data_IF_980638256059
#
_entry.id   IF_980638256059
#
_cell.length_a   1.000
_cell.length_b   1.000
_cell.length_c   1.000
_cell.angle_alpha   90.00
_cell.angle_beta   90.00
_cell.angle_gamma   90.00
#
_symmetry.space_group_name_H-M   'P 1'
#
loop_
_entity.id
_entity.type
_entity.pdbx_description
1 polymer ?
#
# COMPACT_ATOMS: atom_id res chain seq x y z
N UNK A 1 3.63 -8.96 -50.26
CA UNK A 1 3.07 -8.41 -48.80
C UNK A 1 3.44 -8.97 -47.65
N UNK A 2 4.30 -8.41 -46.47
CA UNK A 2 4.68 -9.02 -45.54
C UNK A 2 5.14 -8.27 -44.66
N UNK A 3 5.03 -6.98 -44.21
CA UNK A 3 5.34 -5.87 -43.30
C UNK A 3 4.47 -5.07 -42.89
N UNK A 4 3.51 -5.77 -41.95
CA UNK A 4 1.97 -5.03 -41.23
C UNK A 4 1.01 -6.16 -41.02
N UNK A 5 1.25 -6.32 -40.06
CA UNK A 5 0.69 -7.50 -39.30
C UNK A 5 0.40 -7.84 -37.62
N UNK A 6 1.13 -6.73 -37.00
CA UNK A 6 0.56 -7.33 -35.32
C UNK A 6 1.44 -5.83 -34.36
N UNK A 7 1.97 -4.76 -35.46
CA UNK A 7 2.77 -3.59 -34.44
C UNK A 7 2.13 -2.24 -34.61
N UNK A 8 0.87 -2.56 -35.36
CA UNK A 8 0.25 -0.86 -35.67
C UNK A 8 -1.43 -0.56 -34.25
N UNK A 9 -1.70 -1.15 -34.08
CA UNK A 9 -3.21 -1.79 -33.34
C UNK A 9 -2.87 -1.76 -31.83
N UNK A 10 -1.82 -1.60 -31.17
CA UNK A 10 -2.10 -1.24 -29.66
C UNK A 10 -2.35 0.08 -29.50
N UNK A 11 -3.60 0.29 -29.32
CA UNK A 11 -4.11 1.74 -28.46
C UNK A 11 -3.16 2.55 -27.96
N UNK A 12 -2.51 3.72 -28.15
CA UNK A 12 -1.46 4.71 -27.59
C UNK A 12 -2.37 4.52 -26.25
N UNK A 13 -3.21 4.40 -25.98
CA UNK A 13 -4.35 4.38 -24.42
C UNK A 13 -4.05 3.08 -23.75
N UNK A 14 -3.60 1.94 -24.31
CA UNK A 14 -3.58 0.85 -23.48
C UNK A 14 -2.74 0.85 -22.15
N UNK A 15 -4.21 1.25 -21.24
CA UNK A 15 -4.55 2.01 -20.09
C UNK A 15 -3.25 1.40 -19.20
N UNK A 16 -2.74 2.33 -18.53
CA UNK A 16 -1.72 2.85 -17.33
C UNK A 16 -2.97 2.35 -16.48
N UNK A 17 -3.41 0.80 -15.88
CA UNK A 17 -4.31 0.85 -14.92
C UNK A 17 -3.18 1.41 -13.59
N UNK A 18 -3.70 2.10 -12.82
CA UNK A 18 -3.20 3.07 -11.64
C UNK A 18 -2.78 2.06 -10.66
N UNK A 19 -1.88 1.54 -10.18
CA UNK A 19 -1.51 1.12 -9.33
C UNK A 19 -2.61 1.25 -7.78
N UNK A 20 -3.18 -0.38 -7.28
CA UNK A 20 -3.77 -0.08 -6.22
C UNK A 20 -3.23 0.54 -5.40
N UNK A 21 -4.30 1.47 -5.05
CA UNK A 21 -4.14 2.56 -3.46
C UNK A 21 -3.82 1.69 -2.59
N UNK A 22 -2.61 1.95 -1.34
CA UNK A 22 -2.32 0.98 -0.72
C UNK A 22 -3.73 0.65 0.45
N UNK A 23 -4.02 -0.29 1.18
CA UNK A 23 -4.95 -0.55 1.99
C UNK A 23 -4.47 0.29 3.65
N UNK A 24 -5.28 0.76 3.83
CA UNK A 24 -4.81 1.00 5.44
C UNK A 24 -4.25 0.03 6.59
N UNK A 25 -4.33 -1.28 6.46
CA UNK A 25 -3.57 -2.14 6.40
C UNK A 25 -2.33 -2.68 6.14
N UNK A 26 -2.55 -2.25 5.24
CA UNK A 26 -0.91 -2.28 3.87
C UNK A 26 -0.02 -1.71 4.37
N UNK A 27 -0.46 0.05 4.40
CA UNK A 27 -0.02 0.69 5.58
C UNK A 27 0.76 0.23 6.55
N UNK A 28 -0.32 -0.03 7.42
CA UNK A 28 -0.08 -0.59 8.78
C UNK A 28 1.31 -1.19 8.93
N UNK A 29 1.14 -2.48 7.93
CA UNK A 29 2.18 -3.89 8.00
C UNK A 29 3.36 -2.91 7.36
N UNK A 30 3.21 -1.46 6.57
CA UNK A 30 5.07 -1.43 6.19
C UNK A 30 5.72 -0.88 7.48
N UNK A 31 4.63 -0.16 8.43
CA UNK A 31 4.99 0.92 9.21
C UNK A 31 5.73 -0.14 10.34
N UNK A 32 5.02 -1.30 10.60
CA UNK A 32 5.10 -2.10 11.81
C UNK A 32 6.57 -3.00 11.25
N UNK A 33 7.33 -2.75 9.97
CA UNK A 33 7.92 -3.47 9.56
C UNK A 33 9.38 -3.07 9.71
N UNK A 34 9.17 -1.87 9.26
CA UNK A 34 9.99 -0.28 9.83
C UNK A 34 10.37 -0.11 11.03
N UNK A 35 9.40 -0.59 12.31
CA UNK A 35 9.64 -0.33 13.78
C UNK A 35 10.35 -1.01 14.10
N UNK A 36 11.34 -0.18 14.62
CA UNK A 36 11.93 -0.90 15.52
C UNK A 36 11.70 -0.77 17.18
N UNK A 37 10.78 -2.31 17.51
CA UNK A 37 10.05 -2.18 18.57
C UNK A 37 10.87 -2.60 19.90
N UNK A 38 12.23 -2.95 19.89
CA UNK A 38 12.81 -3.45 20.93
C UNK A 38 13.72 -2.18 21.18
N UNK A 39 14.04 -1.23 20.57
CA UNK A 39 14.55 0.30 20.79
C UNK A 39 13.71 1.40 21.94
N UNK A 40 12.14 0.88 22.05
CA UNK A 40 11.11 1.61 22.61
C UNK A 40 10.78 1.18 23.94
N UNK A 41 10.72 2.59 25.14
CA UNK A 41 10.41 1.98 26.07
C UNK A 41 8.65 1.64 25.97
N UNK A 42 8.42 0.51 27.17
CA UNK A 42 7.11 0.75 27.32
C UNK A 42 5.70 1.68 27.04
N UNK A 43 6.10 2.82 27.33
CA UNK A 43 5.31 4.00 27.13
C UNK A 43 5.42 4.31 25.84
N UNK A 44 6.49 4.55 25.20
CA UNK A 44 6.55 4.85 23.29
C UNK A 44 6.10 3.37 22.94
N UNK A 45 6.02 2.34 23.18
CA UNK A 45 5.28 1.47 22.61
C UNK A 45 3.99 1.42 22.48
N UNK A 46 3.29 1.69 24.13
CA UNK A 46 1.39 1.98 23.89
C UNK A 46 1.50 3.05 23.16
N UNK A 47 1.85 4.47 23.17
CA UNK A 47 1.94 5.23 22.42
C UNK A 47 1.82 5.25 21.01
N UNK A 48 2.88 4.38 20.66
CA UNK A 48 2.51 3.56 19.01
C UNK A 48 1.29 2.72 18.65
N UNK A 49 1.37 1.87 19.44
CA UNK A 49 -0.25 0.97 19.33
C UNK A 49 -1.63 1.92 19.19
N UNK A 50 -1.24 3.00 19.96
CA UNK A 50 -2.70 3.96 19.90
C UNK A 50 -2.44 4.66 18.71
N UNK A 51 -1.50 5.15 18.36
CA UNK A 51 -1.83 5.90 16.80
C UNK A 51 -2.30 5.14 15.89
N UNK A 52 -1.71 3.93 15.60
CA UNK A 52 -1.99 2.59 14.96
C UNK A 52 -3.22 2.31 14.86
N UNK A 53 -3.96 2.19 16.02
CA UNK A 53 -5.22 2.03 16.12
C UNK A 53 -6.57 2.74 15.95
N UNK A 54 -5.58 4.40 16.10
CA UNK A 54 -6.46 5.54 15.02
C UNK A 54 -6.30 5.50 13.44
N UNK A 55 -5.20 5.03 13.47
CA UNK A 55 -5.14 5.36 11.72
C UNK A 55 -6.24 4.21 11.08
N UNK A 56 -6.47 3.52 11.83
CA UNK A 56 -7.12 2.14 11.24
C UNK A 56 -8.88 2.49 10.93
N UNK A 57 -9.49 2.25 9.57
CA UNK A 57 -11.02 2.43 9.70
C UNK A 57 -11.36 1.46 11.10
N UNK A 58 -12.64 1.91 11.70
CA UNK A 58 -13.02 1.30 12.66
C UNK A 58 -14.28 -0.13 12.06
N UNK A 59 -13.58 -1.06 12.24
CA UNK A 59 -14.55 -2.42 11.99
C UNK A 59 -15.95 -2.19 12.11
N UNK A 60 -16.76 -1.84 11.21
CA UNK A 60 -18.22 -1.75 10.95
C UNK A 60 -18.35 -3.11 11.74
N UNK A 61 -18.87 -3.54 12.86
CA UNK A 61 -19.65 -4.67 13.19
C UNK A 61 -20.79 -4.88 12.50
#
# INVERSE_FOLDING_TARGET
>A
GGIAAGLGDLPLFAALRPEPQASPEQLLAEQLRAADLDALTPREALDLLYQWKRALPKNAR
#
